data_IF_480375545078
#
_entry.id   IF_480375545078
#
_cell.length_a   1.000
_cell.length_b   1.000
_cell.length_c   1.000
_cell.angle_alpha   90.00
_cell.angle_beta   90.00
_cell.angle_gamma   90.00
#
_symmetry.space_group_name_H-M   'P 1'
#
loop_
_entity.id
_entity.type
_entity.pdbx_description
1 polymer ?
#
# COMPACT_ATOMS: atom_id res chain seq x y z
N UNK A 1 74.96 -36.63 -18.81
CA UNK A 1 75.35 -35.15 -19.46
C UNK A 1 74.23 -35.18 -19.93
N UNK A 2 74.63 -33.71 -20.71
CA UNK A 2 73.24 -33.10 -20.98
C UNK A 2 71.78 -32.86 -20.39
N UNK A 3 71.89 -31.57 -20.23
CA UNK A 3 71.61 -30.03 -20.33
C UNK A 3 70.77 -29.41 -21.21
N UNK A 4 70.04 -28.27 -20.60
CA UNK A 4 68.94 -27.61 -21.36
C UNK A 4 68.26 -27.07 -21.08
N UNK A 5 68.16 -25.65 -20.33
CA UNK A 5 68.04 -24.47 -20.27
C UNK A 5 67.19 -24.03 -21.61
N UNK A 6 66.21 -23.38 -21.53
CA UNK A 6 65.78 -21.59 -21.82
C UNK A 6 64.08 -21.23 -22.29
N UNK A 7 64.03 -20.58 -21.38
CA UNK A 7 63.05 -19.48 -21.95
C UNK A 7 62.34 -19.49 -23.11
N UNK A 8 60.98 -18.89 -22.01
CA UNK A 8 59.79 -18.42 -23.38
C UNK A 8 59.25 -17.36 -22.63
N UNK A 9 59.35 -16.03 -22.39
CA UNK A 9 58.63 -14.99 -21.97
C UNK A 9 57.60 -14.71 -23.11
N UNK A 10 56.24 -13.95 -23.12
CA UNK A 10 55.61 -13.23 -23.20
C UNK A 10 54.08 -13.21 -22.76
N UNK A 11 54.06 -12.04 -22.06
CA UNK A 11 52.74 -11.19 -22.06
C UNK A 11 51.76 -11.09 -22.05
N UNK A 12 50.77 -10.05 -21.89
CA UNK A 12 49.67 -9.93 -22.74
C UNK A 12 48.58 -10.40 -23.17
N UNK A 13 46.80 -10.42 -22.99
CA UNK A 13 46.61 -9.37 -22.34
C UNK A 13 44.99 -9.41 -22.34
N UNK A 14 44.07 -9.12 -21.25
CA UNK A 14 42.68 -8.67 -21.49
C UNK A 14 41.79 -9.54 -22.21
N UNK A 15 40.77 -10.21 -21.39
CA UNK A 15 39.38 -10.14 -21.68
C UNK A 15 39.04 -10.81 -20.74
N UNK A 16 39.06 -10.38 -19.27
CA UNK A 16 37.69 -10.97 -17.77
C UNK A 16 36.77 -9.98 -17.78
N UNK A 17 35.52 -10.34 -18.19
CA UNK A 17 34.50 -9.63 -18.14
C UNK A 17 34.10 -9.74 -16.64
N UNK A 18 34.10 -8.24 -16.35
CA UNK A 18 33.85 -7.87 -15.23
C UNK A 18 32.16 -8.88 -14.29
N UNK A 19 32.73 -9.43 -13.45
CA UNK A 19 31.76 -10.34 -12.92
C UNK A 19 30.24 -9.20 -12.75
N UNK A 20 29.08 -9.44 -13.78
CA UNK A 20 28.33 -9.11 -13.43
C UNK A 20 27.43 -9.14 -11.94
N UNK A 21 27.51 -8.08 -11.30
CA UNK A 21 27.05 -7.64 -10.27
C UNK A 21 25.62 -8.29 -10.05
N UNK A 22 25.56 -9.90 -9.20
CA UNK A 22 24.25 -10.87 -8.99
C UNK A 22 23.46 -9.69 -8.30
N UNK A 23 22.82 -9.02 -9.12
CA UNK A 23 21.07 -8.37 -9.17
C UNK A 23 20.82 -9.39 -7.87
N UNK A 24 20.70 -9.23 -6.32
CA UNK A 24 20.07 -9.85 -5.55
C UNK A 24 18.54 -9.14 -6.02
N UNK A 25 17.80 -9.59 -6.68
CA UNK A 25 16.53 -9.60 -6.19
C UNK A 25 16.09 -10.79 -5.30
N UNK A 26 16.10 -10.19 -4.40
CA UNK A 26 15.15 -10.39 -3.35
C UNK A 26 14.08 -10.59 -3.43
N UNK A 27 14.19 -11.90 -4.21
CA UNK A 27 12.69 -12.77 -4.45
C UNK A 27 12.04 -12.75 -3.11
N UNK A 28 11.71 -11.68 -2.63
CA UNK A 28 10.42 -11.69 -2.03
C UNK A 28 9.89 -13.17 -1.36
N UNK A 29 10.42 -13.73 -0.13
CA UNK A 29 10.11 -15.13 -0.22
C UNK A 29 8.11 -14.92 -0.17
N UNK A 30 7.75 -15.33 -1.09
CA UNK A 30 6.25 -15.51 -1.29
C UNK A 30 5.78 -16.82 -0.61
N UNK A 31 6.09 -16.25 1.25
CA UNK A 31 5.10 -16.61 1.97
C UNK A 31 3.20 -16.91 1.33
N UNK A 32 2.89 -17.97 1.18
CA UNK A 32 1.21 -17.93 0.18
C UNK A 32 0.47 -17.53 1.19
N UNK A 33 0.94 -15.67 0.39
CA UNK A 33 -0.20 -15.18 1.46
C UNK A 33 -1.95 -14.85 0.81
N UNK A 34 -3.09 -15.08 1.16
CA UNK A 34 -4.21 -15.32 0.43
C UNK A 34 -4.73 -13.82 0.59
N UNK A 35 -4.70 -13.25 -0.44
CA UNK A 35 -4.96 -12.08 -0.62
C UNK A 35 -6.67 -12.08 -0.99
N UNK A 36 -7.93 -11.49 -0.40
CA UNK A 36 -8.90 -11.52 -0.04
C UNK A 36 -9.56 -9.75 -0.85
N UNK A 37 -10.01 -10.09 -2.20
CA UNK A 37 -11.16 -9.21 -2.70
C UNK A 37 -12.25 -8.59 -1.86
N UNK A 38 -12.38 -7.52 -1.57
CA UNK A 38 -13.42 -6.85 -1.12
C UNK A 38 -14.00 -5.66 -1.67
N UNK A 39 -15.23 -5.86 -1.68
CA UNK A 39 -16.27 -4.41 -2.49
C UNK A 39 -17.54 -4.28 -1.29
N UNK A 40 -18.05 -3.36 -0.90
CA UNK A 40 -19.52 -2.46 -0.70
C UNK A 40 -19.39 -1.68 -1.44
N UNK A 41 -20.92 -1.16 -1.72
CA UNK A 41 -20.95 0.11 -2.32
C UNK A 41 -20.87 1.33 -1.26
N UNK A 42 -21.06 1.00 0.20
CA UNK A 42 -21.13 1.82 1.37
C UNK A 42 -19.67 2.21 2.13
N UNK A 43 -18.91 1.47 1.67
CA UNK A 43 -17.64 1.09 2.29
C UNK A 43 -16.52 2.48 1.35
N UNK A 44 -16.33 3.29 2.07
CA UNK A 44 -15.11 4.37 1.20
C UNK A 44 -14.21 4.93 1.85
N UNK A 45 -14.12 4.14 2.63
CA UNK A 45 -12.32 4.03 3.57
C UNK A 45 -11.65 2.88 4.07
N UNK A 46 -10.69 2.96 4.09
CA UNK A 46 -9.89 1.91 4.62
C UNK A 46 -10.60 1.32 6.35
N UNK A 47 -10.83 2.80 6.95
CA UNK A 47 -10.93 3.02 8.28
C UNK A 47 -12.53 2.44 8.34
N UNK A 48 -13.43 3.10 7.79
CA UNK A 48 -14.73 2.37 7.29
C UNK A 48 -14.67 0.39 7.46
N UNK A 49 -13.87 0.09 6.51
CA UNK A 49 -13.84 -1.19 6.46
C UNK A 49 -13.03 -2.06 7.96
N UNK A 50 -12.05 -1.14 8.27
CA UNK A 50 -11.03 -1.98 9.69
C UNK A 50 -11.88 -1.66 10.72
N UNK A 51 -12.51 -0.49 11.13
CA UNK A 51 -12.75 -0.55 12.24
C UNK A 51 -14.17 -0.02 12.69
N UNK A 52 -15.16 -0.03 10.85
CA UNK A 52 -16.44 -0.90 11.15
C UNK A 52 -17.13 -1.78 10.98
N UNK A 53 -16.99 -2.24 9.61
CA UNK A 53 -17.58 -3.76 8.99
C UNK A 53 -17.08 -4.91 9.79
N UNK A 54 -14.80 -4.97 9.78
CA UNK A 54 -14.96 -6.05 10.56
C UNK A 54 -14.54 -5.93 12.10
N UNK A 55 -14.43 -4.72 12.28
CA UNK A 55 -14.96 -4.61 14.18
C UNK A 55 -16.07 -4.81 14.56
N UNK A 56 -17.06 -5.17 14.02
CA UNK A 56 -18.67 -5.74 14.34
C UNK A 56 -18.52 -7.04 14.09
N UNK A 57 -17.77 -7.39 13.23
CA UNK A 57 -17.69 -8.72 12.96
C UNK A 57 -16.50 -9.72 13.85
N UNK A 58 -15.80 -9.26 14.61
CA UNK A 58 -14.47 -9.19 15.55
C UNK A 58 -14.59 -10.45 16.45
N UNK A 59 -15.88 -10.75 16.97
CA UNK A 59 -15.99 -11.82 17.34
C UNK A 59 -16.03 -13.14 16.54
N UNK A 60 -16.96 -13.15 15.30
CA UNK A 60 -17.28 -13.90 14.35
C UNK A 60 -16.14 -14.82 14.11
N UNK A 61 -15.24 -13.43 13.47
CA UNK A 61 -13.98 -13.22 12.96
C UNK A 61 -12.57 -13.92 13.88
N UNK A 62 -12.94 -14.03 14.55
CA UNK A 62 -11.79 -14.52 16.38
C UNK A 62 -10.83 -13.47 16.22
N UNK A 63 -10.41 -12.08 15.76
CA UNK A 63 -9.86 -10.75 15.45
C UNK A 63 -9.88 -9.99 16.58
N UNK A 64 -10.80 -10.31 17.95
CA UNK A 64 -11.06 -9.45 18.95
C UNK A 64 -9.77 -8.74 19.32
N UNK A 65 -8.92 -9.73 19.43
CA UNK A 65 -6.80 -9.09 19.71
C UNK A 65 -6.31 -7.83 18.66
N UNK A 66 -7.00 -7.69 17.50
CA UNK A 66 -6.28 -7.21 16.66
C UNK A 66 -6.87 -5.36 17.12
N UNK A 67 -7.99 -5.59 17.98
CA UNK A 67 -8.25 -4.29 18.28
C UNK A 67 -8.36 -3.75 19.43
N UNK A 68 -7.99 -2.26 19.95
CA UNK A 68 -8.05 -1.46 21.04
C UNK A 68 -9.59 -0.92 21.02
N UNK A 69 -10.10 -1.09 22.29
CA UNK A 69 -11.14 -0.51 23.25
C UNK A 69 -10.72 0.72 23.92
N UNK A 70 -11.13 2.03 23.52
CA UNK A 70 -10.96 2.86 24.45
C UNK A 70 -12.01 3.34 24.40
N UNK A 71 -12.37 3.17 26.21
CA UNK A 71 -13.34 4.18 26.94
C UNK A 71 -13.06 5.51 27.10
N UNK A 72 -13.83 6.57 26.43
CA UNK A 72 -13.56 8.25 26.68
C UNK A 72 -14.46 8.08 27.95
N UNK A 73 -13.73 8.28 28.97
CA UNK A 73 -14.06 8.46 30.35
C UNK A 73 -14.99 10.35 30.15
N UNK A 74 -14.87 11.30 29.15
CA UNK A 74 -15.07 12.46 29.48
C UNK A 74 -16.48 12.97 27.88
N UNK A 75 -17.59 12.08 28.38
CA UNK A 75 -18.96 13.19 27.84
C UNK A 75 -19.61 11.85 26.35
N UNK A 76 -20.25 11.17 27.12
CA UNK A 76 -20.99 10.80 26.06
C UNK A 76 -20.50 8.86 25.73
N UNK A 77 -21.30 7.60 26.29
CA UNK A 77 -20.94 6.38 26.61
C UNK A 77 -20.82 6.42 24.97
N UNK A 78 -19.45 6.38 24.71
CA UNK A 78 -19.10 6.03 23.16
C UNK A 78 -17.36 5.14 23.02
N UNK A 79 -17.46 4.03 23.11
CA UNK A 79 -16.13 3.57 22.68
C UNK A 79 -15.90 3.38 21.80
N UNK A 80 -14.87 4.00 21.81
CA UNK A 80 -13.68 4.11 20.28
C UNK A 80 -13.31 2.71 19.97
N UNK A 81 -13.67 1.94 18.72
CA UNK A 81 -12.77 0.43 18.72
C UNK A 81 -12.33 1.20 17.38
N UNK A 82 -10.63 0.68 17.70
CA UNK A 82 -9.70 1.01 16.60
C UNK A 82 -8.76 0.03 16.69
N UNK A 83 -8.37 -0.38 15.35
CA UNK A 83 -7.31 -1.30 14.84
C UNK A 83 -6.26 -0.92 15.39
N UNK A 84 -5.52 -1.91 16.06
CA UNK A 84 -4.04 -1.46 16.27
C UNK A 84 -2.78 -1.77 15.35
N UNK A 85 -2.18 -0.83 15.33
CA UNK A 85 -0.96 -0.58 14.43
C UNK A 85 0.10 -2.11 14.38
N UNK A 86 0.02 -2.92 14.99
CA UNK A 86 0.76 -4.03 15.14
C UNK A 86 -0.40 -5.50 14.81
N UNK A 87 -1.34 -4.90 14.34
CA UNK A 87 -2.24 -6.08 13.98
C UNK A 87 -1.71 -6.77 12.76
N UNK A 88 -1.81 -8.07 12.66
CA UNK A 88 -1.52 -8.96 11.35
C UNK A 88 -2.03 -9.19 10.03
N UNK A 89 -2.46 -8.10 9.75
CA UNK A 89 -3.37 -7.53 8.92
C UNK A 89 -3.04 -5.85 8.14
N UNK A 90 -2.78 -6.47 6.71
CA UNK A 90 -2.43 -5.22 5.58
C UNK A 90 -3.96 -5.04 4.69
N UNK A 91 -4.44 -3.87 4.41
CA UNK A 91 -5.33 -3.75 3.51
C UNK A 91 -4.97 -2.26 2.81
N UNK A 92 -5.34 -2.36 1.51
CA UNK A 92 -5.12 -0.86 0.25
C UNK A 92 -6.42 -1.06 -0.10
N UNK A 93 -6.86 0.34 -0.04
CA UNK A 93 -7.97 0.32 -0.72
C UNK A 93 -7.91 1.12 -2.49
N UNK A 94 -8.26 0.40 -3.14
CA UNK A 94 -8.14 0.74 -5.00
C UNK A 94 -9.32 1.71 -5.39
N UNK A 95 -9.19 3.16 -4.68
CA UNK A 95 -10.12 4.39 -5.03
C UNK A 95 -9.86 4.28 -6.78
N UNK A 96 -9.05 4.42 -7.40
CA UNK A 96 -9.25 4.65 -8.75
C UNK A 96 -9.14 3.52 -9.66
N UNK A 97 -9.58 2.66 -9.38
CA UNK A 97 -10.50 1.80 -10.33
C UNK A 97 -12.20 2.24 -10.29
N UNK A 98 -12.67 1.67 -11.60
CA UNK A 98 -14.16 2.10 -12.19
C UNK A 98 -15.07 1.34 -11.02
N UNK A 99 -14.52 0.56 -10.30
CA UNK A 99 -15.13 -0.40 -9.41
C UNK A 99 -14.60 -0.35 -8.22
N UNK A 100 -14.36 0.69 -7.04
CA UNK A 100 -13.48 0.61 -5.96
C UNK A 100 -13.59 -0.74 -5.11
N UNK A 101 -12.42 -0.92 -4.72
CA UNK A 101 -12.22 -2.28 -4.05
C UNK A 101 -11.48 -2.16 -2.92
N UNK A 102 -11.57 -3.33 -2.30
CA UNK A 102 -10.15 -3.50 -0.81
C UNK A 102 -9.48 -4.65 -1.24
N UNK A 103 -8.00 -4.67 -1.06
CA UNK A 103 -7.67 -6.00 -0.88
C UNK A 103 -7.15 -6.01 0.20
N UNK A 104 -7.30 -6.97 0.97
CA UNK A 104 -7.04 -7.45 2.45
C UNK A 104 -6.18 -8.56 2.43
N UNK A 105 -4.83 -8.79 3.33
CA UNK A 105 -3.98 -9.90 3.36
C UNK A 105 -3.61 -10.18 4.83
N UNK A 106 -3.41 -11.29 5.31
CA UNK A 106 -3.52 -11.44 6.56
C UNK A 106 -1.98 -11.74 6.76
N UNK A 107 -1.15 -11.14 7.66
CA UNK A 107 0.12 -11.36 7.69
C UNK A 107 0.36 -12.28 8.84
N UNK A 108 -0.75 -13.06 9.56
CA UNK A 108 -0.44 -13.59 11.04
C UNK A 108 0.38 -14.71 10.20
N UNK A 109 0.90 -15.80 11.26
CA UNK A 109 1.19 -17.41 10.75
C UNK A 109 0.31 -18.34 10.28
N UNK A 110 0.29 -18.82 9.32
CA UNK A 110 0.01 -19.75 7.54
C UNK A 110 -1.56 -20.05 8.36
N UNK A 111 -1.49 -20.90 9.52
CA UNK A 111 -2.53 -21.54 10.10
C UNK A 111 -3.89 -20.51 10.72
N UNK A 112 -3.03 -19.46 11.16
CA UNK A 112 -4.13 -18.13 11.50
C UNK A 112 -4.56 -17.63 10.97
N UNK A 113 -4.11 -17.48 9.36
CA UNK A 113 -4.63 -16.81 8.53
C UNK A 113 -5.38 -17.59 7.59
N UNK A 114 -5.16 -18.89 7.43
CA UNK A 114 -6.32 -19.41 6.48
C UNK A 114 -7.77 -19.63 7.71
N UNK A 115 -7.47 -19.81 8.81
CA UNK A 115 -9.04 -19.94 9.52
C UNK A 115 -9.43 -17.94 9.55
N UNK A 116 -9.01 -17.06 9.42
CA UNK A 116 -9.59 -16.21 9.61
C UNK A 116 -9.75 -15.64 8.35
N UNK A 117 -8.98 -16.48 6.65
CA UNK A 117 -9.57 -16.16 5.56
C UNK A 117 -11.22 -17.06 5.57
N UNK A 118 -11.03 -18.02 5.93
CA UNK A 118 -12.55 -18.78 5.41
C UNK A 118 -13.28 -18.09 6.75
N UNK A 119 -13.20 -17.59 7.72
CA UNK A 119 -13.50 -16.97 8.16
C UNK A 119 -14.64 -15.64 7.23
N UNK A 120 -13.64 -14.91 6.80
CA UNK A 120 -14.28 -13.68 5.96
C UNK A 120 -15.07 -13.97 5.26
N UNK A 121 -14.55 -15.65 4.23
CA UNK A 121 -15.20 -15.34 3.32
C UNK A 121 -16.92 -15.94 3.67
N UNK A 122 -16.96 -16.41 4.83
CA UNK A 122 -18.50 -16.62 5.25
C UNK A 122 -19.03 -15.31 5.68
N UNK A 123 -18.50 -14.50 5.66
CA UNK A 123 -19.52 -12.90 5.33
C UNK A 123 -19.70 -12.57 4.12
N UNK A 124 -19.47 -13.37 3.05
CA UNK A 124 -19.74 -12.61 1.87
C UNK A 124 -21.31 -12.37 1.80
N UNK A 125 -21.69 -11.44 1.11
CA UNK A 125 -23.31 -11.11 1.09
C UNK A 125 -23.78 -10.72 2.21
N UNK A 126 -23.04 -10.86 3.53
CA UNK A 126 -23.72 -10.33 4.77
C UNK A 126 -23.53 -8.12 4.37
N UNK A 127 -24.96 -7.82 4.94
CA UNK A 127 -25.40 -6.47 4.76
C UNK A 127 -24.62 -5.66 6.00
N UNK A 128 -23.62 -4.71 4.89
CA UNK A 128 -23.97 -3.36 5.54
C UNK A 128 -24.32 -2.52 5.05
N UNK A 129 -24.91 -1.28 6.39
CA UNK A 129 -25.62 -0.03 5.85
C UNK A 129 -26.52 -0.55 4.45
N UNK A 130 -27.39 -1.50 5.09
CA UNK A 130 -28.33 -2.10 3.59
C UNK A 130 -27.80 -2.94 2.19
N UNK A 131 -26.32 -2.31 2.47
CA UNK A 131 -25.78 -3.28 0.76
C UNK A 131 -24.76 -4.43 1.32
N UNK A 132 -25.09 -5.26 0.05
CA UNK A 132 -24.24 -6.63 0.19
C UNK A 132 -22.68 -6.30 0.42
N UNK A 133 -21.97 -6.76 1.33
CA UNK A 133 -20.43 -6.86 1.36
C UNK A 133 -19.71 -8.38 0.10
N UNK A 134 -19.24 -8.14 -0.73
CA UNK A 134 -18.77 -8.77 -1.41
C UNK A 134 -17.27 -9.21 -1.06
N UNK A 135 -17.42 -10.28 -0.76
CA UNK A 135 -16.15 -11.37 -0.29
C UNK A 135 -15.16 -12.17 -1.41
N UNK A 136 -14.17 -12.22 -1.94
CA UNK A 136 -13.91 -13.06 -2.51
C UNK A 136 -12.09 -13.62 -3.06
N UNK A 137 -11.84 -14.75 -3.08
CA UNK A 137 -10.38 -14.97 -3.05
C UNK A 137 -9.94 -13.96 -4.13
N UNK A 138 -8.75 -13.18 -4.31
CA UNK A 138 -8.19 -12.32 -5.07
C UNK A 138 -7.73 -13.25 -6.13
N UNK A 139 -7.40 -12.90 -7.48
CA UNK A 139 -7.14 -13.79 -8.54
C UNK A 139 -5.51 -13.88 -8.04
N UNK A 140 -4.52 -14.88 -8.55
CA UNK A 140 -3.46 -14.53 -8.58
C UNK A 140 -2.46 -13.74 -9.08
N UNK A 141 -1.32 -13.46 -8.30
CA UNK A 141 -0.66 -11.88 -8.35
C UNK A 141 -1.53 -10.73 -8.13
N UNK A 142 -2.44 -10.60 -7.63
CA UNK A 142 -2.84 -9.61 -6.87
C UNK A 142 -2.66 -9.82 -5.24
N UNK A 143 -1.76 -8.79 -5.27
CA UNK A 143 -1.08 -8.74 -3.64
C UNK A 143 -1.06 -7.67 -2.89
N UNK A 144 -1.14 -6.84 -1.58
CA UNK A 144 -1.49 -5.74 -0.79
C UNK A 144 -0.45 -5.24 -1.40
N UNK A 145 1.05 -5.83 -1.32
CA UNK A 145 2.11 -5.26 -1.34
C UNK A 145 2.56 -4.84 -3.25
N UNK A 146 2.03 -5.69 -3.75
CA UNK A 146 2.39 -5.25 -5.35
C UNK A 146 1.27 -4.08 -5.45
N UNK A 147 0.27 -4.40 -5.16
CA UNK A 147 -0.90 -2.51 -5.36
C UNK A 147 -0.14 -1.55 -4.79
N UNK A 148 0.64 -2.17 -3.56
CA UNK A 148 1.08 -0.51 -2.36
C UNK A 148 1.87 0.23 -3.38
N UNK A 149 2.92 -0.94 -3.24
CA UNK A 149 3.95 -0.05 -4.52
C UNK A 149 3.63 0.32 -6.02
N UNK A 150 3.04 -0.37 -6.47
CA UNK A 150 2.26 1.05 -7.65
C UNK A 150 1.49 1.86 -7.60
N UNK A 151 1.22 1.82 -6.26
CA UNK A 151 0.38 3.03 -5.90
C UNK A 151 1.30 3.88 -5.95
N UNK A 152 2.21 3.70 -4.77
CA UNK A 152 3.33 4.45 -4.04
C UNK A 152 4.07 4.97 -5.43
N UNK A 153 4.48 4.43 -6.61
CA UNK A 153 5.11 5.19 -7.86
C UNK A 153 4.24 5.83 -8.17
N UNK A 154 3.03 5.80 -8.38
CA UNK A 154 2.34 6.50 -9.02
C UNK A 154 2.26 8.00 -8.48
N UNK A 155 1.96 7.88 -7.32
CA UNK A 155 1.92 8.98 -6.23
C UNK A 155 3.37 10.07 -6.40
N UNK A 156 4.43 8.93 -6.48
CA UNK A 156 6.00 9.64 -6.07
C UNK A 156 6.02 10.26 -7.65
N UNK A 157 5.23 9.69 -8.87
CA UNK A 157 5.20 10.15 -10.49
C UNK A 157 4.82 11.64 -10.14
N UNK A 158 3.56 11.69 -9.51
CA UNK A 158 2.70 12.96 -9.15
C UNK A 158 3.45 14.11 -8.25
N UNK A 159 4.11 13.34 -7.57
CA UNK A 159 5.23 14.49 -6.56
C UNK A 159 6.16 14.92 -7.18
N UNK A 160 6.89 14.50 -8.57
CA UNK A 160 7.84 15.01 -8.44
C UNK A 160 7.44 16.35 -8.82
N UNK A 161 8.63 16.96 -7.63
CA UNK A 161 8.45 18.17 -7.48
C UNK A 161 9.00 19.52 -8.41
N UNK A 162 7.73 19.69 -9.12
CA UNK A 162 8.28 21.29 -10.18
C UNK A 162 9.36 21.75 -9.21
N UNK A 163 10.16 21.46 -9.75
CA UNK A 163 11.74 22.25 -9.17
C UNK A 163 11.74 23.55 -9.58
N UNK A 164 12.05 24.37 -8.51
CA UNK A 164 12.16 25.40 -8.56
C UNK A 164 12.66 25.87 -10.01
N UNK A 165 12.04 26.25 -10.91
CA UNK A 165 12.87 27.05 -11.81
C UNK A 165 13.53 28.58 -11.55
N UNK A 166 14.35 29.01 -10.57
CA UNK A 166 14.87 30.18 -10.76
C UNK A 166 16.26 30.40 -12.00
N UNK A 167 15.70 30.40 -12.81
CA UNK A 167 16.59 31.55 -13.71
C UNK A 167 16.25 31.78 -15.15
N UNK A 168 16.30 33.37 -14.90
CA UNK A 168 15.75 34.24 -15.73
C UNK A 168 16.20 34.37 -17.35
N UNK A 169 15.56 34.35 -18.35
CA UNK A 169 15.61 35.85 -18.87
C UNK A 169 14.34 36.60 -18.98
N UNK A 170 14.65 38.05 -19.19
CA UNK A 170 14.34 39.48 -19.36
C UNK A 170 13.02 39.27 -20.08
N UNK A 171 12.13 39.79 -19.52
CA UNK A 171 10.81 39.94 -20.18
C UNK A 171 10.25 41.14 -19.54
N UNK A 172 9.35 42.26 -20.07
CA UNK A 172 9.05 43.60 -19.36
C UNK A 172 7.89 42.92 -18.31
N UNK A 173 7.90 43.33 -16.81
CA UNK A 173 6.94 42.94 -15.89
C UNK A 173 5.67 43.92 -16.10
N UNK A 174 4.38 43.50 -16.76
CA UNK A 174 3.32 44.16 -16.70
C UNK A 174 2.99 44.19 -15.25
N UNK A 175 3.10 45.03 -14.39
CA UNK A 175 2.46 45.26 -13.62
C UNK A 175 0.77 45.89 -13.41
N UNK A 176 0.10 44.43 -12.94
CA UNK A 176 -1.31 45.04 -12.85
C UNK A 176 -2.18 45.39 -11.77
N UNK A 177 -1.73 46.71 -11.54
CA UNK A 177 -2.18 47.16 -10.31
C UNK A 177 -3.79 46.71 -10.12
N UNK A 178 -4.10 45.96 -9.00
CA UNK A 178 -5.34 46.17 -8.63
C UNK A 178 -5.65 46.97 -7.19
N UNK A 179 -7.02 47.74 -8.25
CA UNK A 179 -7.50 49.11 -7.40
C UNK A 179 -8.94 48.29 -6.98
N UNK A 180 -8.80 48.69 -5.23
CA UNK A 180 -9.87 48.41 -5.12
C UNK A 180 -11.51 49.60 -4.83
N UNK A 181 -12.20 49.42 -5.74
CA UNK A 181 -13.33 50.35 -5.46
C UNK A 181 -14.23 50.20 -4.28
N UNK A 182 -13.93 51.37 -3.60
CA UNK A 182 -14.55 51.55 -2.79
C UNK A 182 -16.25 52.37 -3.17
N UNK A 183 -16.87 51.28 -2.65
CA UNK A 183 -18.56 51.72 -2.74
C UNK A 183 -18.61 52.88 -2.00
N UNK A 184 -18.90 54.27 -2.16
CA UNK A 184 -19.26 54.89 -1.54
C UNK A 184 -21.08 54.87 -1.01
N UNK A 185 -21.18 54.79 0.24
CA UNK A 185 -22.68 55.06 1.02
C UNK A 185 -23.45 56.19 0.98
N UNK A 186 -24.75 56.21 0.43
CA UNK A 186 -25.63 56.82 0.37
C UNK A 186 -26.39 56.56 1.98
#
# INVERSE_FOLDING_TARGET
MTGGEASGKQQSSLDEPPAKVARHEKESQEQERVTLYIRCAQIHSRGELMNSFLAEHREELGIQGWYNTEENTSTSSESTISLRPDAPVECVFMKTSRKPYFLLECTANKKDATSVVEKLILLHNKTYKDHPVIIEIAKDGLTVSGERKKLELRDAAKRTPVASSTSAPVGPSTTTSFVPRVLLKR
#
